data_IF_678574704912
#
_entry.id   IF_678574704912
#
_cell.length_a   1.000
_cell.length_b   1.000
_cell.length_c   1.000
_cell.angle_alpha   90.00
_cell.angle_beta   90.00
_cell.angle_gamma   90.00
#
_symmetry.space_group_name_H-M   'P 1'
#
loop_
_entity.id
_entity.type
_entity.pdbx_description
1 polymer ?
#
# COMPACT_ATOMS: atom_id res chain seq x y z
N UNK A 1 38.66 10.66 29.02
CA UNK A 1 37.07 11.12 29.57
C UNK A 1 36.31 12.00 28.47
N UNK A 2 36.41 12.46 27.97
CA UNK A 2 35.59 13.29 26.94
C UNK A 2 35.08 12.50 25.74
N UNK A 3 36.24 12.04 25.37
CA UNK A 3 35.94 10.70 24.25
C UNK A 3 34.81 9.77 25.03
N UNK A 4 34.79 9.56 25.90
CA UNK A 4 33.79 8.49 26.35
C UNK A 4 32.43 9.12 26.73
N UNK A 5 32.19 10.44 27.19
CA UNK A 5 31.37 11.73 27.01
C UNK A 5 30.28 11.93 25.58
N UNK A 6 31.59 11.90 24.48
CA UNK A 6 31.37 11.79 22.74
C UNK A 6 30.60 10.45 22.04
N UNK A 7 31.16 9.22 23.08
CA UNK A 7 30.54 8.18 22.57
C UNK A 7 28.87 7.87 22.92
N UNK A 8 28.37 8.23 24.70
CA UNK A 8 27.49 7.96 25.05
C UNK A 8 26.59 9.15 24.67
N UNK A 9 26.66 10.38 24.11
CA UNK A 9 26.02 11.52 23.63
C UNK A 9 25.45 10.50 22.49
N UNK A 10 26.64 10.11 20.93
CA UNK A 10 25.79 10.19 19.91
C UNK A 10 25.38 8.49 20.11
N UNK A 11 25.61 7.83 21.44
CA UNK A 11 24.49 6.41 21.20
C UNK A 11 23.03 6.68 22.28
N UNK A 12 22.96 7.74 22.42
CA UNK A 12 21.57 8.55 23.13
C UNK A 12 21.04 9.28 21.62
N UNK A 13 21.70 10.26 21.10
CA UNK A 13 20.92 10.37 19.63
C UNK A 13 20.40 9.39 18.94
N UNK A 14 21.47 8.49 18.96
CA UNK A 14 20.53 7.18 17.84
C UNK A 14 19.93 6.37 18.39
N UNK A 15 19.84 6.08 19.48
CA UNK A 15 18.76 5.12 20.37
C UNK A 15 16.93 6.21 20.24
N UNK A 16 17.31 7.37 20.99
CA UNK A 16 15.92 8.22 20.35
C UNK A 16 15.86 8.19 19.19
N UNK A 17 16.88 8.60 18.02
CA UNK A 17 16.12 8.21 16.56
C UNK A 17 15.91 7.23 16.00
N UNK A 18 15.74 6.20 16.41
CA UNK A 18 15.11 4.76 16.42
C UNK A 18 14.37 4.90 17.03
N UNK A 19 13.81 5.36 18.25
CA UNK A 19 12.64 5.06 19.17
C UNK A 19 11.28 6.24 17.97
N UNK A 20 11.58 7.72 17.85
CA UNK A 20 11.34 8.33 17.00
C UNK A 20 10.63 7.44 15.57
N UNK A 21 11.44 6.83 15.23
CA UNK A 21 10.82 5.76 13.98
C UNK A 21 9.72 4.87 14.34
N UNK A 22 9.42 4.57 15.39
CA UNK A 22 7.68 3.89 16.05
C UNK A 22 7.20 4.38 15.28
N UNK A 23 6.48 3.48 13.95
CA UNK A 23 5.57 3.50 13.26
C UNK A 23 4.04 3.88 14.27
N UNK A 24 3.54 5.00 13.67
CA UNK A 24 2.61 6.01 14.65
C UNK A 24 1.10 4.39 14.42
N UNK A 25 1.11 4.00 15.27
CA UNK A 25 -0.28 2.80 14.69
C UNK A 25 -1.41 3.35 15.00
N UNK A 26 -2.01 3.55 13.66
CA UNK A 26 -3.02 3.85 13.80
C UNK A 26 -4.25 2.74 14.38
N UNK A 27 -4.91 3.50 15.56
CA UNK A 27 -6.10 3.13 16.44
C UNK A 27 -7.47 2.81 15.57
N UNK A 28 -7.54 3.34 14.58
CA UNK A 28 -8.62 3.68 13.89
C UNK A 28 -9.16 3.05 13.35
N UNK A 29 -10.28 2.62 12.45
CA UNK A 29 -11.02 2.00 11.45
C UNK A 29 -10.62 2.78 10.44
N UNK A 30 -9.57 2.30 9.40
CA UNK A 30 -8.63 2.52 8.21
C UNK A 30 -10.18 3.10 7.40
N UNK A 31 -9.99 4.16 6.16
CA UNK A 31 -10.94 4.95 5.64
C UNK A 31 -11.52 3.20 4.61
N UNK A 32 -10.71 2.12 4.52
CA UNK A 32 -11.70 1.88 3.41
C UNK A 32 -12.60 0.59 4.18
N UNK A 33 -12.02 0.32 5.05
CA UNK A 33 -13.17 -0.65 6.11
C UNK A 33 -14.24 0.61 6.30
N UNK A 34 -14.25 1.98 6.20
CA UNK A 34 -15.96 2.52 6.54
C UNK A 34 -16.75 2.50 5.08
N UNK A 35 -16.05 2.86 3.96
CA UNK A 35 -16.58 2.76 2.74
C UNK A 35 -16.60 1.26 2.12
N UNK A 36 -16.47 0.11 3.41
CA UNK A 36 -16.83 -0.90 2.79
C UNK A 36 -18.17 -1.91 2.97
N UNK A 37 -19.77 -0.76 3.66
CA UNK A 37 -20.16 -1.20 3.73
C UNK A 37 -21.31 -0.35 2.48
N UNK A 38 -20.87 0.60 2.01
CA UNK A 38 -21.41 1.12 0.84
C UNK A 38 -20.91 0.75 -0.63
N UNK A 39 -19.51 0.30 -0.84
CA UNK A 39 -19.19 0.13 -1.98
C UNK A 39 -18.97 -1.80 -2.15
N UNK A 40 -20.32 -2.78 -1.38
CA UNK A 40 -19.47 -3.64 -1.48
C UNK A 40 -18.23 -4.67 -1.15
N UNK A 41 -18.40 -5.95 -1.05
CA UNK A 41 -17.66 -6.76 -1.38
C UNK A 41 -16.32 -6.61 -2.44
N UNK A 42 -15.66 -6.32 -1.96
CA UNK A 42 -14.32 -6.48 -2.96
C UNK A 42 -13.67 -5.82 -4.47
N UNK A 43 -14.79 -5.60 -5.28
CA UNK A 43 -14.05 -5.19 -6.90
C UNK A 43 -13.48 -3.77 -6.87
N UNK A 44 -13.46 -2.90 -6.24
CA UNK A 44 -12.11 -1.60 -5.76
C UNK A 44 -10.99 -1.96 -4.69
N UNK A 45 -11.21 -2.92 -4.28
CA UNK A 45 -10.48 -2.91 -3.18
C UNK A 45 -8.97 -3.06 -3.11
N UNK A 46 -8.39 -3.84 -4.36
CA UNK A 46 -7.04 -4.03 -4.25
C UNK A 46 -7.03 -2.50 -5.29
N UNK A 47 -7.59 -1.73 -5.73
CA UNK A 47 -6.97 -0.55 -6.50
C UNK A 47 -7.48 0.48 -5.55
N UNK A 48 -8.33 0.50 -4.45
CA UNK A 48 -8.47 1.25 -3.39
C UNK A 48 -6.85 1.50 -2.50
N UNK A 49 -6.45 -0.05 -2.29
CA UNK A 49 -5.30 0.01 -1.66
C UNK A 49 -4.47 0.47 -2.40
N UNK A 50 -3.93 0.17 -3.53
CA UNK A 50 -3.08 0.31 -4.49
C UNK A 50 -3.17 1.75 -4.71
N UNK A 51 -3.89 2.61 -4.45
CA UNK A 51 -4.10 4.20 -5.00
C UNK A 51 -3.90 4.76 -3.51
N UNK A 52 -4.58 4.57 -2.51
CA UNK A 52 -4.94 5.30 -1.52
C UNK A 52 -4.39 5.01 0.27
N UNK A 53 -3.77 3.83 -0.14
CA UNK A 53 -3.45 2.76 1.46
C UNK A 53 -2.82 2.06 1.45
N UNK A 54 -1.20 2.48 0.67
CA UNK A 54 -0.05 1.59 0.13
C UNK A 54 -0.08 0.98 1.46
N UNK A 55 0.19 0.86 2.71
CA UNK A 55 0.46 0.49 3.72
C UNK A 55 -0.44 -0.97 4.00
N UNK A 56 -1.55 -0.34 3.62
CA UNK A 56 -2.83 -1.83 3.33
C UNK A 56 -2.44 -2.74 2.28
N UNK A 57 -2.10 -1.98 1.12
CA UNK A 57 -1.36 -2.69 0.31
C UNK A 57 -0.36 -3.53 0.16
N UNK A 58 0.76 -3.26 0.64
CA UNK A 58 2.20 -3.95 1.09
C UNK A 58 1.79 -5.07 2.22
N UNK A 59 0.88 -4.38 3.27
CA UNK A 59 0.33 -5.73 4.62
C UNK A 59 -0.76 -6.96 3.40
N UNK A 60 -1.29 -6.27 2.48
CA UNK A 60 -2.37 -7.02 1.68
C UNK A 60 -1.44 -8.34 0.85
N UNK A 61 -0.46 -7.78 0.01
CA UNK A 61 -0.04 -8.11 -1.24
C UNK A 61 1.71 -8.73 -0.48
N UNK A 62 2.15 -8.07 0.71
CA UNK A 62 3.54 -8.17 0.78
C UNK A 62 4.58 -7.05 0.09
N UNK A 63 3.67 -6.42 -0.89
CA UNK A 63 4.82 -5.91 -2.10
C UNK A 63 4.54 -4.39 -2.21
N UNK A 64 5.60 -3.39 -2.70
CA UNK A 64 5.00 -2.46 -2.64
C UNK A 64 3.99 -1.87 -4.43
N UNK A 65 3.35 -0.79 -4.25
CA UNK A 65 2.51 -0.34 -5.14
C UNK A 65 3.86 -0.66 -6.77
N UNK A 66 4.98 -0.05 -6.64
CA UNK A 66 5.58 0.20 -7.94
C UNK A 66 6.14 -1.39 -8.19
N UNK A 67 6.27 -2.07 -7.56
CA UNK A 67 7.09 -3.28 -7.78
C UNK A 67 5.79 -4.21 -8.31
N UNK A 68 4.77 -4.43 -7.38
CA UNK A 68 3.55 -5.13 -8.42
C UNK A 68 2.99 -4.29 -9.53
N UNK A 69 3.08 -2.97 -9.63
CA UNK A 69 3.20 -2.75 -11.22
C UNK A 69 3.86 -3.43 -12.13
N UNK A 70 5.23 -3.20 -11.96
CA UNK A 70 6.15 -3.80 -12.71
C UNK A 70 6.19 -5.38 -13.08
N UNK A 71 6.26 -6.08 -12.26
CA UNK A 71 5.43 -7.24 -12.16
C UNK A 71 4.11 -7.81 -13.33
N UNK A 72 3.14 -6.58 -13.02
CA UNK A 72 2.13 -6.48 -13.88
C UNK A 72 2.71 -6.51 -15.01
N UNK A 73 2.95 -5.28 -15.88
CA UNK A 73 4.32 -5.18 -16.78
C UNK A 73 4.51 -5.69 -17.76
N UNK A 74 5.21 -7.04 -17.02
CA UNK A 74 5.80 -8.51 -17.16
C UNK A 74 4.97 -9.61 -17.77
N UNK A 75 3.89 -9.41 -17.28
CA UNK A 75 2.99 -10.67 -18.23
C UNK A 75 2.71 -10.37 -19.41
N UNK A 76 2.67 -11.39 -20.27
CA UNK A 76 2.20 -11.32 -21.76
C UNK A 76 0.68 -10.73 -21.57
N UNK A 77 0.66 -10.44 -22.40
CA UNK A 77 -0.75 -9.52 -23.04
C UNK A 77 -1.55 -10.86 -23.66
N UNK A 78 -1.43 -12.03 -23.79
CA UNK A 78 -2.25 -12.92 -23.71
C UNK A 78 -2.89 -13.45 -22.45
N UNK A 79 -1.94 -13.28 -21.32
CA UNK A 79 -2.52 -13.59 -20.24
C UNK A 79 -3.71 -12.45 -19.49
N UNK A 80 -3.26 -11.20 -19.51
CA UNK A 80 -3.95 -10.18 -19.45
C UNK A 80 -5.74 -10.14 -20.63
N UNK A 81 -5.75 -11.04 -21.43
CA UNK A 81 -6.99 -11.16 -22.32
C UNK A 81 -7.49 -12.22 -21.70
N UNK A 82 -7.09 -13.51 -20.88
CA UNK A 82 -7.38 -14.34 -20.42
C UNK A 82 -8.23 -14.05 -18.80
N UNK A 83 -6.94 -13.49 -18.05
CA UNK A 83 -7.91 -12.56 -16.93
C UNK A 83 -8.25 -11.34 -16.84
N UNK A 84 -8.36 -11.13 -18.14
CA UNK A 84 -9.16 -9.45 -18.45
C UNK A 84 -10.30 -9.28 -17.16
N UNK A 85 -11.49 -10.19 -17.44
CA UNK A 85 -12.64 -10.47 -16.48
C UNK A 85 -12.34 -10.22 -14.78
N UNK A 86 -10.99 -10.55 -14.87
CA UNK A 86 -10.73 -10.99 -13.38
C UNK A 86 -9.67 -10.05 -12.85
N UNK A 87 -8.78 -9.15 -13.75
CA UNK A 87 -8.39 -8.03 -13.10
C UNK A 87 -9.18 -7.06 -13.50
N UNK A 88 -9.73 -6.88 -14.10
CA UNK A 88 -10.72 -5.75 -14.58
C UNK A 88 -11.88 -5.60 -12.81
N UNK A 89 -12.11 -7.09 -12.65
CA UNK A 89 -12.73 -6.98 -11.35
C UNK A 89 -12.39 -6.65 -10.15
N UNK A 90 -11.41 -6.88 -9.96
CA UNK A 90 -9.97 -6.64 -8.92
C UNK A 90 -9.43 -4.89 -9.22
N UNK A 91 -9.30 -4.25 -10.29
CA UNK A 91 -8.59 -3.38 -10.69
C UNK A 91 -9.79 -1.81 -10.82
N UNK A 92 -10.75 -2.49 -11.08
CA UNK A 92 -11.61 -1.09 -10.99
C UNK A 92 -11.65 0.10 -11.75
N UNK A 93 -11.24 -0.42 -13.21
CA UNK A 93 -10.81 0.28 -14.63
C UNK A 93 -11.96 0.90 -14.91
N UNK A 94 -12.71 1.57 -14.05
CA UNK A 94 -14.07 1.90 -15.18
C UNK A 94 -13.79 2.89 -16.50
N UNK A 95 -14.13 2.53 -17.37
CA UNK A 95 -14.37 2.99 -18.83
C UNK A 95 -15.11 4.40 -18.14
N UNK A 96 -14.87 5.19 -18.12
CA UNK A 96 -15.21 6.42 -17.42
C UNK A 96 -15.57 7.64 -18.39
N UNK A 97 -15.57 6.88 -19.73
CA UNK A 97 -16.17 7.78 -21.30
C UNK A 97 -17.19 6.78 -22.49
N UNK A 98 -18.45 7.06 -21.63
CA UNK A 98 -19.08 7.16 -22.33
C UNK A 98 -20.79 7.24 -21.78
N UNK A 99 -20.86 8.49 -21.42
CA UNK A 99 -22.33 9.05 -21.31
C UNK A 99 -22.30 10.77 -21.55
N UNK A 100 -22.19 11.73 -23.05
CA UNK A 100 -22.63 12.72 -23.30
C UNK A 100 -24.03 12.15 -24.16
#
# INVERSE_FOLDING_TARGET
MEEVFMYLFLLLISSAFLLTKKRLRRYGVRPINRARKQKGMFANLCTTMLKEDHEMFFKYTRMNPNMFLHLLGLLPCIWLLYARDCIWALFGFNNSQHDY
#
